data_IF_299032577557
#
_entry.id   IF_299032577557
#
_cell.length_a   1.000
_cell.length_b   1.000
_cell.length_c   1.000
_cell.angle_alpha   90.00
_cell.angle_beta   90.00
_cell.angle_gamma   90.00
#
_symmetry.space_group_name_H-M   'P 1'
#
loop_
_entity.id
_entity.type
_entity.pdbx_description
1 polymer ?
#
# COMPACT_ATOMS: atom_id res chain seq x y z
N UNK A 1 4.94 28.79 -17.69
CA UNK A 1 4.54 27.49 -16.74
C UNK A 1 3.37 27.71 -16.20
N UNK A 2 1.97 26.63 -16.89
CA UNK A 2 0.99 26.08 -16.30
C UNK A 2 0.77 25.50 -14.86
N UNK A 3 -0.13 26.54 -13.89
CA UNK A 3 0.01 26.33 -12.34
C UNK A 3 -1.42 25.80 -12.43
N UNK A 4 -2.24 25.37 -13.25
CA UNK A 4 -3.59 24.93 -13.29
C UNK A 4 -3.31 23.26 -12.91
N UNK A 5 -3.45 23.07 -11.45
CA UNK A 5 -4.04 21.79 -10.96
C UNK A 5 -3.84 21.54 -9.51
N UNK A 6 -3.92 22.44 -8.95
CA UNK A 6 -3.52 22.45 -7.39
C UNK A 6 -4.88 22.85 -6.72
N UNK A 7 -5.94 22.00 -6.69
CA UNK A 7 -6.99 22.14 -5.83
C UNK A 7 -7.44 20.36 -5.32
N UNK A 8 -6.73 20.44 -3.85
CA UNK A 8 -7.44 19.73 -3.03
C UNK A 8 -6.71 18.02 -2.85
N UNK A 9 -5.70 17.69 -3.82
CA UNK A 9 -4.91 16.88 -3.19
C UNK A 9 -3.41 17.26 -2.52
N UNK A 10 -3.08 16.25 -1.33
CA UNK A 10 -2.12 16.43 -1.09
C UNK A 10 -0.87 15.40 -1.91
N UNK A 11 0.24 16.37 -2.31
CA UNK A 11 0.89 15.66 -3.38
C UNK A 11 1.81 15.08 -2.23
N UNK A 12 1.88 13.65 -3.25
CA UNK A 12 3.08 12.62 -2.31
C UNK A 12 4.36 13.27 -2.14
N UNK A 13 5.37 13.54 -1.31
CA UNK A 13 6.58 13.95 -1.21
C UNK A 13 7.33 13.74 -2.35
N UNK A 14 7.43 12.51 -3.02
CA UNK A 14 7.73 12.94 -4.64
C UNK A 14 7.25 13.30 -5.74
N UNK A 15 6.21 13.39 -5.66
CA UNK A 15 5.58 14.43 -6.87
C UNK A 15 5.80 16.07 -6.39
N UNK A 16 5.89 16.82 -4.90
CA UNK A 16 6.05 17.57 -4.33
C UNK A 16 7.53 17.73 -4.79
N UNK A 17 8.58 17.39 -4.78
CA UNK A 17 9.96 17.24 -4.58
C UNK A 17 10.09 16.97 -6.68
N UNK A 18 9.08 16.60 -7.18
CA UNK A 18 9.24 16.77 -8.88
C UNK A 18 8.74 18.07 -9.06
N UNK A 19 8.09 18.74 -8.28
CA UNK A 19 7.75 19.87 -8.78
C UNK A 19 8.67 21.15 -8.19
N UNK A 20 9.69 21.00 -7.48
CA UNK A 20 10.38 21.87 -6.95
C UNK A 20 11.38 21.63 -7.51
N UNK A 21 11.89 20.73 -8.06
CA UNK A 21 13.28 20.04 -8.64
C UNK A 21 13.79 21.30 -9.31
N UNK A 22 15.25 21.28 -9.45
CA UNK A 22 15.47 21.61 -11.07
C UNK A 22 15.25 20.61 -12.53
N UNK A 23 14.89 21.21 -13.77
CA UNK A 23 14.87 19.96 -14.50
C UNK A 23 15.91 19.15 -14.75
N UNK A 24 17.39 19.55 -14.37
CA UNK A 24 18.52 18.56 -14.23
C UNK A 24 18.55 17.86 -13.14
N UNK A 25 17.88 18.06 -12.04
CA UNK A 25 17.86 16.88 -11.14
C UNK A 25 16.15 16.34 -11.51
N UNK A 26 16.48 14.75 -10.41
CA UNK A 26 15.17 14.00 -9.64
C UNK A 26 15.18 13.56 -8.70
N UNK A 27 14.19 13.40 -7.89
CA UNK A 27 13.90 12.84 -6.42
C UNK A 27 14.59 11.44 -6.89
N UNK A 28 14.83 10.89 -5.72
CA UNK A 28 15.20 9.44 -5.47
C UNK A 28 14.49 9.23 -3.89
N UNK A 29 13.90 8.29 -5.00
CA UNK A 29 12.72 7.96 -3.92
C UNK A 29 13.39 6.49 -2.88
N UNK A 30 14.59 6.09 -3.38
CA UNK A 30 15.32 5.09 -2.59
C UNK A 30 15.71 5.92 -1.35
N UNK A 31 16.63 6.72 -1.68
CA UNK A 31 17.42 7.99 -0.74
C UNK A 31 16.93 9.18 -0.28
N UNK A 32 15.77 9.30 -0.72
CA UNK A 32 15.29 10.80 -0.40
C UNK A 32 15.67 11.96 -0.76
N UNK A 33 16.48 11.70 -1.57
CA UNK A 33 17.68 13.13 -2.11
C UNK A 33 17.10 13.18 -3.55
N UNK A 34 17.62 14.93 -3.45
CA UNK A 34 17.73 15.18 -4.97
C UNK A 34 19.32 14.61 -5.71
N UNK A 35 18.92 14.07 -7.19
CA UNK A 35 19.97 13.24 -7.53
C UNK A 35 20.04 14.36 -9.18
N UNK A 36 21.29 14.16 -9.68
CA UNK A 36 21.09 14.71 -10.64
C UNK A 36 20.88 13.48 -11.88
N UNK A 37 20.22 14.08 -13.04
CA UNK A 37 19.18 13.00 -14.09
C UNK A 37 20.48 12.38 -14.94
N UNK A 38 21.67 12.69 -15.26
CA UNK A 38 22.81 12.65 -15.77
C UNK A 38 23.41 11.37 -15.31
N UNK A 39 23.69 11.65 -13.62
CA UNK A 39 24.44 10.86 -13.14
C UNK A 39 23.79 9.93 -11.81
N UNK A 40 22.27 9.78 -13.06
CA UNK A 40 21.22 8.87 -12.15
C UNK A 40 21.81 6.96 -11.89
N UNK A 41 22.80 6.68 -12.88
CA UNK A 41 23.27 5.68 -13.27
C UNK A 41 24.08 5.02 -12.14
N UNK A 42 25.28 6.44 -11.97
CA UNK A 42 26.16 6.16 -11.10
C UNK A 42 25.98 6.46 -9.56
N UNK A 43 24.59 7.13 -9.39
CA UNK A 43 24.05 6.96 -7.92
C UNK A 43 23.44 5.81 -7.95
N UNK A 44 22.44 5.03 -8.51
CA UNK A 44 21.85 3.56 -8.24
C UNK A 44 23.18 2.79 -7.87
N UNK A 45 23.84 3.13 -8.91
CA UNK A 45 25.23 2.20 -8.45
C UNK A 45 26.21 2.02 -7.24
N UNK A 46 25.92 3.22 -6.40
CA UNK A 46 26.14 2.98 -5.01
C UNK A 46 25.37 1.99 -4.44
N UNK A 47 26.80 1.81 -3.38
CA UNK A 47 26.03 0.45 -2.19
C UNK A 47 25.27 0.99 -0.90
N UNK A 48 24.95 2.58 -1.04
CA UNK A 48 23.79 2.59 -0.08
C UNK A 48 22.85 3.03 -0.80
N UNK A 49 22.73 3.07 -2.56
CA UNK A 49 21.13 3.15 -3.46
C UNK A 49 21.07 1.19 -3.19
N UNK A 50 21.64 0.74 -3.59
CA UNK A 50 21.80 -1.04 -3.96
C UNK A 50 20.60 -1.64 -2.40
N UNK A 51 21.71 -1.15 -1.58
CA UNK A 51 20.91 -1.28 0.40
C UNK A 51 19.86 -0.83 0.44
N UNK A 52 19.34 0.40 0.28
CA UNK A 52 18.17 0.69 0.41
C UNK A 52 17.23 0.31 -0.56
N UNK A 53 17.53 -0.05 -1.95
CA UNK A 53 16.16 -0.77 -2.81
C UNK A 53 16.14 -2.19 -2.01
N UNK A 54 17.07 -2.84 -1.78
CA UNK A 54 16.83 -3.94 -1.16
C UNK A 54 15.86 -4.30 -0.27
N UNK A 55 16.37 -3.33 1.05
CA UNK A 55 15.32 -2.91 2.42
C UNK A 55 14.00 -2.02 1.93
N UNK A 56 13.40 -2.00 0.69
CA UNK A 56 12.32 -1.49 0.29
C UNK A 56 11.58 -2.24 0.02
N UNK A 57 12.44 -3.28 -1.05
CA UNK A 57 11.28 -4.51 -1.94
C UNK A 57 11.31 -5.42 -0.56
N UNK A 58 12.07 -5.79 0.79
CA UNK A 58 11.59 -6.70 1.71
C UNK A 58 11.17 -6.39 2.70
N UNK A 59 10.53 -5.32 2.83
CA UNK A 59 9.32 -4.14 3.25
C UNK A 59 8.50 -4.16 2.96
N UNK A 60 8.29 -4.02 1.80
CA UNK A 60 6.95 -4.30 0.61
C UNK A 60 6.29 -5.80 0.65
N UNK A 61 7.93 -6.82 0.79
CA UNK A 61 6.68 -7.90 0.66
C UNK A 61 6.72 -8.38 1.99
N UNK A 62 7.30 -8.08 3.04
CA UNK A 62 6.16 -8.15 4.68
C UNK A 62 5.36 -7.65 4.33
N UNK A 63 5.10 -6.29 4.27
CA UNK A 63 3.41 -5.56 4.65
C UNK A 63 2.51 -6.48 3.58
N UNK A 64 2.74 -7.06 2.48
CA UNK A 64 1.81 -7.73 1.65
C UNK A 64 1.92 -9.25 2.41
N UNK A 65 2.83 -9.95 2.99
CA UNK A 65 2.27 -10.85 3.74
C UNK A 65 1.63 -10.87 4.66
N UNK A 66 1.88 -10.01 5.23
CA UNK A 66 1.15 -8.99 6.44
C UNK A 66 -0.64 -9.13 6.13
N UNK A 67 -1.06 -8.27 5.13
CA UNK A 67 -1.93 -8.15 4.51
C UNK A 67 -2.73 -8.95 4.09
N UNK A 68 -1.84 -9.96 3.42
CA UNK A 68 -2.20 -11.79 3.34
C UNK A 68 -3.10 -12.62 4.52
N UNK A 69 -2.00 -12.80 5.26
CA UNK A 69 -1.98 -13.24 7.03
C UNK A 69 -3.43 -12.75 7.10
N UNK A 70 -3.19 -11.47 7.55
CA UNK A 70 -4.66 -11.11 8.45
C UNK A 70 -6.28 -10.82 7.37
N UNK A 71 -6.18 -10.97 6.08
CA UNK A 71 -7.25 -11.06 4.97
C UNK A 71 -7.81 -12.54 5.02
N UNK A 72 -6.52 -13.52 5.04
CA UNK A 72 -7.05 -14.88 4.89
C UNK A 72 -6.78 -15.32 3.32
N UNK A 73 -6.38 -14.24 2.53
CA UNK A 73 -6.56 -14.82 1.03
C UNK A 73 -5.66 -14.18 0.29
N UNK A 74 -4.60 -14.48 -0.53
CA UNK A 74 -3.82 -14.35 -1.45
C UNK A 74 -3.75 -13.30 -2.54
N UNK A 75 -2.88 -11.85 -2.43
CA UNK A 75 -3.28 -10.97 -3.00
C UNK A 75 -3.10 -11.43 -4.77
N UNK A 76 -3.03 -12.79 -5.39
CA UNK A 76 -2.93 -12.79 -7.21
C UNK A 76 -4.27 -13.01 -7.17
N UNK A 77 -5.22 -13.75 -6.39
CA UNK A 77 -6.83 -13.91 -6.39
C UNK A 77 -7.96 -12.72 -6.68
N UNK A 78 -7.08 -11.44 -5.83
CA UNK A 78 -7.63 -10.09 -5.90
C UNK A 78 -7.37 -9.26 -6.97
N UNK A 79 -6.28 -9.37 -7.68
CA UNK A 79 -5.77 -8.72 -8.59
C UNK A 79 -6.08 -9.10 -10.00
N UNK A 80 -6.75 -10.39 -9.97
CA UNK A 80 -7.25 -10.77 -11.62
C UNK A 80 -8.79 -10.81 -11.37
N UNK A 81 -9.38 -10.25 -10.29
CA UNK A 81 -10.99 -9.51 -10.83
C UNK A 81 -11.00 -8.23 -11.38
N UNK A 82 -10.97 -7.74 -12.11
CA UNK A 82 -12.06 -6.67 -12.71
C UNK A 82 -13.11 -6.22 -12.34
N UNK A 83 -13.49 -6.53 -10.70
CA UNK A 83 -14.67 -5.90 -10.51
C UNK A 83 -14.55 -3.97 -10.65
N UNK A 84 -15.78 -3.80 -10.91
CA UNK A 84 -15.74 -2.23 -10.68
C UNK A 84 -16.10 -2.02 -8.89
N UNK A 85 -15.81 -0.85 -8.59
CA UNK A 85 -15.60 -0.50 -7.07
C UNK A 85 -16.76 -0.39 -6.48
N UNK A 86 -17.77 -0.40 -7.65
CA UNK A 86 -19.38 -0.39 -6.60
C UNK A 86 -19.60 -1.93 -5.87
N UNK A 87 -18.76 -3.23 -6.80
CA UNK A 87 -19.01 -4.25 -7.05
C UNK A 87 -17.79 -4.60 -5.56
N UNK A 88 -16.86 -4.22 -5.72
CA UNK A 88 -16.20 -4.67 -4.31
C UNK A 88 -16.47 -3.55 -3.24
N UNK A 89 -16.97 -2.61 -2.87
CA UNK A 89 -17.57 -2.17 -1.72
C UNK A 89 -19.00 -2.75 -1.64
N UNK A 90 -19.70 -3.27 -2.35
CA UNK A 90 -20.94 -4.41 -2.52
C UNK A 90 -20.52 -5.64 -1.53
N UNK A 91 -19.52 -6.40 -1.89
CA UNK A 91 -19.44 -7.83 -2.24
C UNK A 91 -18.57 -7.31 -0.29
N UNK A 92 -17.96 -5.68 0.07
CA UNK A 92 -16.79 -6.12 1.61
C UNK A 92 -18.44 -5.44 2.46
N UNK A 93 -19.16 -4.33 2.03
CA UNK A 93 -20.64 -4.77 2.53
C UNK A 93 -21.56 -5.86 3.07
N UNK A 94 -21.08 -6.91 2.48
CA UNK A 94 -21.83 -8.25 2.39
C UNK A 94 -21.04 -9.57 3.46
N UNK A 95 -19.76 -8.98 3.62
CA UNK A 95 -18.69 -9.42 4.45
C UNK A 95 -18.81 -9.12 5.45
N UNK A 96 -18.57 -8.06 5.73
CA UNK A 96 -18.96 -7.05 7.25
C UNK A 96 -20.09 -7.84 7.86
N UNK A 97 -21.67 -7.68 7.57
CA UNK A 97 -22.39 -8.06 7.76
C UNK A 97 -22.27 -10.03 8.19
N UNK A 98 -21.68 -10.36 7.33
CA UNK A 98 -21.51 -11.68 8.31
C UNK A 98 -20.61 -12.08 8.94
N UNK A 99 -19.44 -11.09 9.12
CA UNK A 99 -18.37 -11.47 10.37
C UNK A 99 -19.50 -11.06 11.34
N UNK A 100 -19.94 -9.80 11.37
CA UNK A 100 -21.17 -8.97 12.64
C UNK A 100 -21.87 -10.46 13.31
N UNK A 101 -22.96 -11.22 12.04
CA UNK A 101 -23.53 -12.08 12.65
C UNK A 101 -23.17 -13.51 12.76
N UNK A 102 -22.09 -13.63 13.14
CA UNK A 102 -20.85 -14.87 13.73
C UNK A 102 -20.43 -14.23 14.44
N UNK A 103 -20.22 -12.89 15.27
CA UNK A 103 -19.99 -12.64 15.87
C UNK A 103 -20.67 -12.15 17.21
N UNK A 104 -22.23 -11.96 16.69
CA UNK A 104 -23.25 -12.18 17.65
C UNK A 104 -23.61 -13.53 17.64
N UNK A 105 -23.70 -14.40 17.22
CA UNK A 105 -23.77 -15.61 16.95
C UNK A 105 -23.03 -16.45 18.11
N UNK A 106 -21.54 -16.28 18.05
CA UNK A 106 -21.04 -16.73 19.00
C UNK A 106 -21.05 -16.01 20.40
N UNK A 107 -21.27 -14.89 20.39
CA UNK A 107 -21.59 -14.17 21.88
C UNK A 107 -22.93 -14.86 22.49
N UNK A 108 -23.84 -15.45 21.48
CA UNK A 108 -25.48 -15.74 22.05
C UNK A 108 -25.61 -17.35 22.25
N UNK A 109 -24.56 -17.86 21.90
CA UNK A 109 -24.81 -19.95 22.24
C UNK A 109 -24.48 -20.06 23.70
N UNK A 110 -25.29 -20.67 23.97
CA UNK A 110 -25.66 -21.13 25.05
C UNK A 110 -24.45 -21.63 25.62
N UNK A 111 -23.91 -21.14 26.82
CA UNK A 111 -22.90 -21.85 27.81
C UNK A 111 -23.70 -22.85 28.55
N UNK A 112 -23.70 -24.02 28.19
CA UNK A 112 -23.78 -25.33 28.27
C UNK A 112 -22.50 -25.60 28.74
N UNK A 113 -22.30 -25.12 30.31
CA UNK A 113 -21.25 -25.47 31.27
C UNK A 113 -22.36 -26.39 32.33
N UNK A 114 -22.11 -27.39 32.09
CA UNK A 114 -22.56 -28.59 32.74
C UNK A 114 -21.32 -28.99 33.64
N UNK A 115 -21.40 -28.70 34.89
CA UNK A 115 -20.82 -28.93 35.97
C UNK A 115 -20.63 -30.38 36.60
N UNK A 116 -20.25 -31.19 36.33
CA UNK A 116 -20.52 -32.49 36.88
C UNK A 116 -18.92 -32.78 37.49
#
# INVERSE_FOLDING_TARGET
MSLKKYIGRQLRPSQLAAELLPPDQMWCTVCHQAVERQRFHEHAATTGHRLGRKKMNKLKYLSLNMWERHRGAPLEEESAHEGTMEDEFSRYQADQRRREQTSVAAAWGPSNRTFF
#
